data_IF_408912828179
#
_entry.id   IF_408912828179
#
_cell.length_a   1.000
_cell.length_b   1.000
_cell.length_c   1.000
_cell.angle_alpha   90.00
_cell.angle_beta   90.00
_cell.angle_gamma   90.00
#
_symmetry.space_group_name_H-M   'P 1'
#
loop_
_entity.id
_entity.type
_entity.pdbx_description
1 polymer ?
#
# COMPACT_ATOMS: atom_id res chain seq x y z
N UNK A 1 -54.64 -47.32 -15.59
CA UNK A 1 -54.22 -46.62 -16.46
C UNK A 1 -52.12 -46.80 -16.25
N UNK A 2 -52.35 -47.47 -17.56
CA UNK A 2 -50.41 -47.82 -17.36
C UNK A 2 -50.53 -48.10 -19.17
N UNK A 3 -49.86 -47.14 -19.34
CA UNK A 3 -48.98 -47.51 -20.86
C UNK A 3 -47.89 -46.28 -20.82
N UNK A 4 -46.47 -46.22 -21.59
CA UNK A 4 -46.31 -47.08 -22.57
C UNK A 4 -44.93 -47.02 -22.71
N UNK A 5 -43.92 -47.56 -22.51
CA UNK A 5 -42.52 -47.27 -23.01
C UNK A 5 -43.02 -47.52 -24.48
N UNK A 6 -42.00 -46.43 -25.29
CA UNK A 6 -41.18 -45.98 -26.50
C UNK A 6 -40.55 -44.97 -26.34
N UNK A 7 -39.60 -44.96 -25.92
CA UNK A 7 -37.90 -44.36 -26.58
C UNK A 7 -38.22 -44.49 -28.15
N UNK A 8 -37.80 -43.05 -28.56
CA UNK A 8 -37.55 -42.44 -30.06
C UNK A 8 -36.80 -41.77 -29.88
N UNK A 9 -35.74 -41.40 -30.97
CA UNK A 9 -34.68 -40.90 -30.85
C UNK A 9 -34.52 -38.96 -31.47
N UNK A 10 -33.10 -38.83 -31.36
CA UNK A 10 -32.36 -37.58 -31.84
C UNK A 10 -33.22 -36.10 -32.03
N UNK A 11 -31.77 -35.85 -30.94
CA UNK A 11 -31.40 -34.62 -31.03
C UNK A 11 -30.25 -34.14 -30.42
N UNK A 12 -29.13 -34.74 -31.79
CA UNK A 12 -27.75 -34.07 -31.26
C UNK A 12 -27.63 -32.95 -31.56
N UNK A 13 -27.10 -31.98 -30.22
CA UNK A 13 -26.69 -30.79 -30.21
C UNK A 13 -25.81 -30.84 -29.40
N UNK A 14 -24.36 -30.75 -30.36
CA UNK A 14 -23.34 -30.92 -30.46
C UNK A 14 -22.75 -30.04 -29.62
N UNK A 15 -22.91 -29.41 -28.37
CA UNK A 15 -22.51 -28.13 -28.03
C UNK A 15 -20.67 -27.96 -28.33
N UNK A 16 -19.80 -27.19 -28.93
CA UNK A 16 -18.88 -26.73 -29.07
C UNK A 16 -18.40 -26.10 -27.85
N UNK A 17 -17.58 -27.10 -26.94
CA UNK A 17 -16.86 -26.20 -26.20
C UNK A 17 -15.93 -25.42 -26.99
N UNK A 18 -16.45 -23.70 -27.35
CA UNK A 18 -15.82 -22.38 -27.79
C UNK A 18 -15.71 -22.25 -26.78
N UNK A 19 -14.27 -22.28 -26.14
CA UNK A 19 -13.33 -21.84 -24.98
C UNK A 19 -13.38 -19.86 -26.20
N UNK A 20 -14.33 -19.24 -25.31
CA UNK A 20 -14.42 -18.08 -24.97
C UNK A 20 -13.34 -17.75 -24.47
N UNK A 21 -11.55 -17.71 -24.92
CA UNK A 21 -10.47 -17.24 -24.58
C UNK A 21 -11.12 -15.57 -24.41
N UNK A 22 -11.86 -14.85 -23.78
CA UNK A 22 -11.47 -13.36 -23.50
C UNK A 22 -10.29 -13.21 -23.12
N UNK A 23 -9.60 -12.60 -23.99
CA UNK A 23 -8.25 -12.08 -23.83
C UNK A 23 -8.47 -10.64 -22.91
N UNK A 24 -8.78 -10.93 -21.31
CA UNK A 24 -8.50 -9.84 -21.35
C UNK A 24 -7.13 -8.92 -21.09
N UNK A 25 -7.99 -7.40 -22.03
CA UNK A 25 -7.02 -6.61 -21.79
C UNK A 25 -5.84 -6.95 -20.80
N UNK A 26 -4.56 -6.86 -21.20
CA UNK A 26 -3.54 -6.35 -19.95
C UNK A 26 -3.74 -4.99 -19.74
N UNK A 27 -4.75 -4.15 -19.32
CA UNK A 27 -4.96 -2.97 -18.88
C UNK A 27 -3.07 -2.80 -18.11
N UNK A 28 -2.12 -1.69 -18.47
CA UNK A 28 -1.03 -1.69 -17.66
C UNK A 28 -1.41 -1.70 -16.06
N UNK A 29 -1.42 -2.63 -15.46
CA UNK A 29 -1.70 -2.38 -14.38
C UNK A 29 -0.85 -1.08 -13.44
N UNK A 30 -0.53 -0.47 -13.29
CA UNK A 30 0.05 0.46 -12.24
C UNK A 30 1.39 -0.30 -11.52
N UNK A 31 2.62 0.30 -12.22
CA UNK A 31 3.51 -0.70 -11.72
C UNK A 31 3.64 -0.27 -10.58
N UNK A 32 3.36 -0.67 -9.55
CA UNK A 32 3.16 -1.10 -7.74
C UNK A 32 4.76 -0.25 -7.30
N UNK A 33 4.61 0.28 -6.48
CA UNK A 33 5.80 1.46 -6.37
C UNK A 33 6.31 0.23 -5.13
N UNK A 34 5.61 -0.77 -4.47
CA UNK A 34 5.75 -1.89 -4.07
C UNK A 34 6.93 -2.71 -4.75
N UNK A 35 8.04 -2.18 -4.52
CA UNK A 35 8.76 -3.22 -5.51
C UNK A 35 10.13 -3.85 -4.43
N UNK A 36 10.39 -5.10 -4.33
CA UNK A 36 11.48 -5.62 -3.90
C UNK A 36 11.99 -5.78 -5.37
N UNK A 37 12.63 -4.92 -6.39
CA UNK A 37 13.15 -4.58 -7.49
C UNK A 37 14.54 -5.23 -6.78
N UNK A 38 15.40 -6.34 -7.42
CA UNK A 38 16.36 -6.51 -7.61
C UNK A 38 17.88 -5.02 -7.79
N UNK A 39 18.10 -4.71 -6.53
CA UNK A 39 18.91 -3.27 -6.69
C UNK A 39 20.09 -3.69 -8.19
N UNK A 40 19.76 -2.60 -8.88
CA UNK A 40 20.91 -2.64 -9.75
C UNK A 40 22.70 -2.22 -9.32
N UNK A 41 23.43 -3.28 -10.61
CA UNK A 41 24.42 -3.35 -9.96
C UNK A 41 25.35 -2.12 -9.36
N UNK A 42 24.66 -0.93 -9.40
CA UNK A 42 25.26 0.43 -9.21
C UNK A 42 24.11 0.32 -7.55
N UNK A 43 24.67 0.12 -6.77
CA UNK A 43 23.96 0.76 -5.32
C UNK A 43 22.85 2.08 -4.88
N UNK A 44 21.82 1.85 -5.35
CA UNK A 44 20.91 3.10 -4.74
C UNK A 44 21.11 4.63 -5.77
N UNK A 45 21.51 3.83 -6.88
CA UNK A 45 21.58 5.12 -8.18
C UNK A 45 20.43 5.64 -8.81
N UNK A 46 19.40 6.00 -8.47
CA UNK A 46 18.11 6.91 -8.39
C UNK A 46 18.17 8.31 -8.97
N UNK A 47 17.78 8.82 -10.00
CA UNK A 47 17.33 10.43 -9.89
C UNK A 47 17.42 11.15 -8.22
N UNK A 48 18.22 11.98 -8.38
CA UNK A 48 17.74 13.07 -7.11
C UNK A 48 16.44 13.29 -7.37
N UNK A 49 15.01 12.34 -6.15
CA UNK A 49 14.00 12.78 -5.84
C UNK A 49 13.86 13.73 -4.54
N UNK A 50 12.47 14.74 -4.44
CA UNK A 50 11.62 14.98 -3.49
C UNK A 50 10.71 14.21 -3.20
N UNK A 51 10.25 14.45 -1.63
CA UNK A 51 9.01 13.88 -1.30
C UNK A 51 8.82 14.48 -0.06
N UNK A 52 7.55 14.29 -0.01
CA UNK A 52 6.87 15.52 1.18
C UNK A 52 5.98 14.04 1.75
N UNK A 53 6.53 14.34 3.19
CA UNK A 53 5.36 13.19 4.17
C UNK A 53 4.83 14.55 4.74
N UNK A 54 3.78 13.71 5.22
CA UNK A 54 2.46 14.20 5.87
C UNK A 54 2.18 13.82 7.40
N UNK A 55 2.36 13.47 8.30
CA UNK A 55 1.75 12.75 9.79
C UNK A 55 0.76 13.78 10.50
N UNK A 56 -0.28 12.86 10.45
CA UNK A 56 -1.92 13.54 10.89
C UNK A 56 -2.29 12.59 11.49
N UNK A 57 -2.66 13.05 12.95
CA UNK A 57 -3.52 12.61 13.70
C UNK A 57 -4.80 13.84 14.27
N UNK A 58 -5.95 13.40 13.39
CA UNK A 58 -7.06 14.54 13.58
C UNK A 58 -8.31 13.32 14.25
N UNK A 59 -8.06 12.03 14.88
CA UNK A 59 -8.34 11.00 15.83
C UNK A 59 -8.60 10.98 17.24
N UNK A 60 -7.33 11.21 17.75
CA UNK A 60 -7.36 10.97 19.07
C UNK A 60 -6.23 12.26 19.42
N UNK A 61 -6.83 12.86 20.55
CA UNK A 61 -5.68 14.01 21.61
C UNK A 61 -4.63 13.25 21.75
N UNK A 62 -3.58 14.10 21.59
CA UNK A 62 -2.84 15.28 21.04
C UNK A 62 -3.52 15.23 19.49
N UNK A 63 -4.05 16.36 19.04
CA UNK A 63 -4.53 16.59 17.32
C UNK A 63 -2.98 16.77 17.29
N UNK A 64 -2.71 16.52 15.52
CA UNK A 64 -1.54 17.58 15.16
C UNK A 64 -1.51 17.32 13.81
N UNK A 65 -1.31 18.05 12.53
CA UNK A 65 -1.07 17.40 11.27
C UNK A 65 0.73 18.70 11.21
N UNK A 66 1.92 17.66 10.53
CA UNK A 66 2.93 18.36 10.35
C UNK A 66 3.44 17.82 8.95
N UNK A 67 3.80 18.34 8.26
CA UNK A 67 4.71 18.07 6.65
C UNK A 67 6.04 18.29 6.79
N UNK A 68 6.91 17.29 6.12
CA UNK A 68 8.49 18.15 5.99
C UNK A 68 8.48 17.57 4.26
N UNK A 69 9.37 18.13 3.44
CA UNK A 69 9.40 17.93 2.61
C UNK A 69 11.38 17.20 2.12
N UNK A 70 11.40 16.53 1.96
CA UNK A 70 12.87 15.61 1.44
C UNK A 70 13.35 15.84 0.37
N UNK A 71 14.56 16.45 0.06
CA UNK A 71 14.74 17.03 -0.84
C UNK A 71 16.28 16.46 -1.39
N UNK A 72 16.25 16.04 -3.01
CA UNK A 72 17.17 16.24 -3.95
C UNK A 72 18.39 14.63 -3.05
N UNK A 73 17.20 13.97 -2.67
CA UNK A 73 17.69 12.75 -1.78
C UNK A 73 17.56 11.54 -3.28
N UNK A 74 18.57 10.33 -2.86
CA UNK A 74 18.60 9.36 -4.37
C UNK A 74 17.14 8.67 -3.75
N UNK A 75 16.24 8.17 -4.72
CA UNK A 75 15.59 7.14 -4.92
C UNK A 75 15.80 5.94 -3.99
N UNK A 76 15.14 5.78 -2.87
CA UNK A 76 15.43 4.60 -1.64
C UNK A 76 13.61 4.23 -0.93
N UNK A 77 13.97 2.90 -0.56
CA UNK A 77 12.31 2.72 0.59
C UNK A 77 11.94 3.91 1.13
N UNK A 78 10.56 4.23 1.00
CA UNK A 78 10.14 5.40 2.01
C UNK A 78 10.45 4.97 3.56
N UNK A 79 11.13 4.28 4.51
CA UNK A 79 11.80 4.54 5.67
C UNK A 79 12.78 5.17 5.28
N UNK A 80 13.66 5.00 4.10
CA UNK A 80 14.67 6.37 4.57
C UNK A 80 14.49 7.55 4.69
N UNK A 81 13.40 8.12 3.88
CA UNK A 81 12.79 9.47 3.94
C UNK A 81 12.00 9.48 5.35
N UNK A 82 11.89 8.73 6.17
CA UNK A 82 11.25 9.13 7.05
C UNK A 82 12.43 9.01 8.14
N UNK A 83 13.03 8.57 8.20
CA UNK A 83 14.76 8.55 9.20
C UNK A 83 15.36 10.20 8.66
N UNK A 84 15.32 10.39 7.93
CA UNK A 84 15.35 12.06 7.03
C UNK A 84 14.61 12.78 7.95
N UNK A 85 13.31 12.82 7.86
CA UNK A 85 12.31 13.53 8.36
C UNK A 85 12.19 13.45 9.73
N UNK A 86 12.60 12.31 10.31
CA UNK A 86 13.28 12.35 11.84
C UNK A 86 14.21 13.45 12.09
N UNK A 87 15.30 13.13 11.24
CA UNK A 87 16.67 13.54 11.89
C UNK A 87 16.66 15.27 11.67
N UNK A 88 15.73 15.76 10.61
CA UNK A 88 15.65 17.26 10.50
C UNK A 88 14.72 17.84 11.21
N UNK A 89 13.64 17.65 11.91
CA UNK A 89 12.85 18.66 12.46
C UNK A 89 12.44 18.02 13.62
N UNK A 90 12.84 16.96 14.16
CA UNK A 90 12.22 16.27 15.73
C UNK A 90 10.98 16.69 15.25
N UNK A 91 9.77 16.82 14.83
CA UNK A 91 8.20 16.38 15.04
C UNK A 91 8.10 15.23 13.53
N UNK A 92 9.02 14.49 13.14
CA UNK A 92 8.43 13.08 12.66
C UNK A 92 9.55 12.04 13.29
N UNK A 93 9.08 12.21 14.84
CA UNK A 93 9.75 11.18 15.76
C UNK A 93 8.69 10.14 15.43
N UNK A 94 9.70 8.70 14.94
CA UNK A 94 8.40 7.41 15.11
C UNK A 94 9.09 6.59 15.74
N UNK A 95 8.82 5.49 16.24
CA UNK A 95 8.79 3.98 16.70
C UNK A 95 8.48 3.08 15.36
N UNK A 96 9.19 2.17 15.46
CA UNK A 96 9.15 1.08 14.71
C UNK A 96 9.50 -0.37 14.95
N UNK A 97 8.36 -1.16 14.98
CA UNK A 97 8.84 -2.40 14.88
C UNK A 97 9.34 -3.94 13.63
N UNK A 98 10.89 -4.27 13.89
CA UNK A 98 11.05 -4.90 12.86
C UNK A 98 10.74 -6.34 12.54
N UNK A 99 9.85 -6.70 11.88
CA UNK A 99 9.51 -7.91 11.38
C UNK A 99 10.23 -8.21 10.19
N UNK A 100 10.99 -9.92 10.58
CA UNK A 100 12.17 -10.59 9.83
C UNK A 100 11.94 -10.66 8.42
N UNK A 101 10.08 -10.94 8.06
CA UNK A 101 10.07 -11.23 6.51
C UNK A 101 8.89 -9.85 5.83
N UNK A 102 7.98 -9.09 7.01
CA UNK A 102 7.35 -8.08 6.44
C UNK A 102 8.21 -6.32 6.56
N UNK A 103 9.12 -6.56 7.29
CA UNK A 103 10.30 -5.32 7.08
C UNK A 103 9.77 -4.60 8.45
N UNK A 104 9.94 -2.90 8.46
CA UNK A 104 9.27 -2.10 9.30
C UNK A 104 7.91 -2.21 9.50
N UNK A 105 7.49 -1.91 10.69
CA UNK A 105 5.95 -1.48 10.94
C UNK A 105 5.96 -0.05 11.85
N UNK A 106 5.29 0.51 11.50
CA UNK A 106 5.67 1.94 12.19
C UNK A 106 4.46 1.90 13.54
N UNK A 107 4.84 1.48 14.70
CA UNK A 107 4.34 1.63 16.13
C UNK A 107 3.81 3.51 16.10
N UNK A 108 4.39 4.23 16.04
CA UNK A 108 4.04 5.54 16.36
C UNK A 108 4.55 6.70 15.82
N UNK A 109 4.16 7.54 15.69
CA UNK A 109 4.66 9.15 15.01
C UNK A 109 4.15 9.91 16.07
N UNK A 110 5.32 11.08 16.41
CA UNK A 110 4.98 12.04 17.08
C UNK A 110 4.49 11.60 18.94
N UNK A 111 4.77 10.34 19.59
CA UNK A 111 4.53 9.80 20.88
C UNK A 111 2.90 9.27 20.89
N UNK A 112 2.00 9.27 19.59
CA UNK A 112 1.02 8.51 19.77
C UNK A 112 1.33 7.19 18.97
N UNK A 113 0.71 6.40 19.68
CA UNK A 113 0.39 4.64 19.14
C UNK A 113 -0.48 4.06 18.71
N UNK A 114 0.02 3.70 17.48
CA UNK A 114 -0.64 2.40 17.16
C UNK A 114 -1.90 1.19 18.19
N UNK A 115 -2.37 0.88 18.44
CA UNK A 115 -3.29 0.04 19.60
C UNK A 115 -4.10 -1.10 19.06
N UNK A 116 -3.57 -2.60 19.38
CA UNK A 116 -4.55 -3.82 18.58
C UNK A 116 -5.79 -3.95 19.27
N UNK A 117 -5.59 -3.29 20.62
CA UNK A 117 -6.63 -3.68 22.05
C UNK A 117 -7.88 -2.28 21.26
N UNK A 118 -7.54 -1.37 20.99
CA UNK A 118 -8.09 0.01 20.23
C UNK A 118 -8.86 -0.17 18.61
N UNK A 119 -8.10 -0.71 18.26
CA UNK A 119 -8.09 -1.29 16.88
C UNK A 119 -7.37 0.06 16.04
N UNK A 120 -6.56 1.01 16.57
CA UNK A 120 -6.00 1.93 15.56
C UNK A 120 -4.05 1.93 14.99
N UNK A 121 -4.48 2.07 14.55
CA UNK A 121 -2.67 2.46 13.42
C UNK A 121 -2.47 3.21 12.68
N UNK A 122 -1.15 3.75 12.12
CA UNK A 122 -0.70 4.43 10.77
C UNK A 122 -0.87 4.29 9.75
N UNK A 123 -2.17 4.52 9.32
CA UNK A 123 -2.41 3.99 8.16
C UNK A 123 -1.23 5.18 6.26
N UNK A 124 -0.71 4.32 6.12
CA UNK A 124 0.31 4.91 4.84
C UNK A 124 -0.75 4.94 3.48
N UNK A 125 -0.83 6.44 2.66
CA UNK A 125 -1.91 6.92 1.90
C UNK A 125 -0.86 7.23 1.04
N UNK A 126 -0.84 6.85 -0.20
CA UNK A 126 0.07 8.32 -1.23
C UNK A 126 -1.26 9.08 -1.96
N UNK A 127 -0.78 10.09 -2.00
CA UNK A 127 -2.14 11.46 -1.78
C UNK A 127 -2.18 11.54 -3.77
N UNK A 128 -0.97 11.75 -4.37
CA UNK A 128 -0.65 11.25 -5.84
C UNK A 128 -0.82 10.15 -6.39
N UNK A 129 -0.87 9.29 -5.63
CA UNK A 129 -1.25 7.81 -6.42
C UNK A 129 -2.06 7.13 -6.23
N UNK A 130 -1.95 5.76 -5.80
CA UNK A 130 -2.95 4.45 -5.84
C UNK A 130 -4.00 4.78 -4.38
N UNK A 131 -3.70 6.01 -3.98
CA UNK A 131 -4.52 5.79 -2.71
C UNK A 131 -3.82 4.56 -1.15
N UNK A 132 -4.22 4.21 -0.87
CA UNK A 132 -3.65 3.32 0.35
C UNK A 132 -2.70 2.41 -0.05
N UNK A 133 -1.55 2.48 0.84
CA UNK A 133 -0.23 1.65 0.25
C UNK A 133 -0.40 -0.06 -0.12
N UNK A 134 -0.07 -1.02 -0.67
CA UNK A 134 -0.49 -2.29 -0.86
C UNK A 134 0.80 -2.52 -0.27
N UNK A 135 1.71 -2.17 0.24
CA UNK A 135 3.32 -2.20 1.20
C UNK A 135 3.28 -1.64 1.99
N UNK A 136 4.41 -1.61 3.42
CA UNK A 136 4.91 -1.26 4.21
C UNK A 136 5.94 -0.12 3.60
N UNK A 137 6.56 0.85 4.56
CA UNK A 137 7.64 1.51 4.59
C UNK A 137 9.12 1.16 3.66
N UNK A 138 9.40 -0.37 4.06
CA UNK A 138 10.49 -0.76 3.60
C UNK A 138 10.15 -1.34 2.25
N UNK A 139 9.59 -1.15 1.79
CA UNK A 139 9.08 -2.09 0.15
C UNK A 139 8.53 -1.32 -0.71
N UNK A 140 8.17 0.50 -0.42
CA UNK A 140 7.65 1.10 -0.71
C UNK A 140 8.34 1.70 -1.69
N UNK A 141 8.84 2.31 -2.91
CA UNK A 141 9.72 3.41 -3.73
C UNK A 141 8.86 4.83 -3.78
N UNK A 142 9.05 5.71 -3.47
CA UNK A 142 8.48 7.05 -3.58
C UNK A 142 9.45 7.31 -5.42
N UNK A 143 8.93 8.02 -5.47
CA UNK A 143 9.07 8.75 -7.15
C UNK A 143 9.01 10.59 -6.71
N UNK A 144 9.48 11.38 -7.61
CA UNK A 144 10.02 12.28 -7.67
C UNK A 144 8.35 13.53 -7.51
N UNK A 145 8.07 14.08 -6.23
CA UNK A 145 7.06 14.98 -5.51
C UNK A 145 5.96 14.40 -5.32
N UNK A 146 6.22 12.70 -4.98
CA UNK A 146 5.63 12.34 -4.10
C UNK A 146 4.72 12.76 -2.97
N UNK A 147 3.59 12.67 -2.58
CA UNK A 147 3.08 13.32 -0.94
C UNK A 147 2.57 11.70 -0.37
N UNK A 148 3.23 11.79 0.54
CA UNK A 148 2.65 10.20 1.52
C UNK A 148 2.92 10.62 3.01
N UNK A 149 1.38 10.55 2.98
CA UNK A 149 0.36 10.83 4.42
C UNK A 149 0.26 9.51 4.92
N UNK A 150 1.33 9.41 6.34
CA UNK A 150 0.83 8.85 7.94
C UNK A 150 -0.53 9.08 8.50
N UNK A 151 -1.54 8.36 8.02
CA UNK A 151 -2.78 9.30 9.19
C UNK A 151 -2.98 8.22 10.32
N UNK A 152 -3.40 8.92 11.54
CA UNK A 152 -3.42 7.78 12.76
C UNK A 152 -5.09 7.80 12.64
N UNK A 153 -5.46 6.50 12.01
CA UNK A 153 -6.58 6.06 12.35
C UNK A 153 -7.52 4.79 12.65
N UNK A 154 -8.55 4.59 12.88
CA UNK A 154 -8.79 2.77 13.31
C UNK A 154 -9.47 1.99 11.98
N UNK A 155 -9.48 1.09 12.27
CA UNK A 155 -9.30 -0.06 11.34
C UNK A 155 -11.20 -0.21 10.37
N UNK A 156 -12.03 0.61 11.62
CA UNK A 156 -13.59 0.98 11.24
C UNK A 156 -13.33 2.01 9.95
N UNK A 157 -12.64 3.04 10.46
CA UNK A 157 -12.28 4.33 9.80
C UNK A 157 -11.77 3.82 8.44
N UNK A 158 -10.96 3.07 8.32
CA UNK A 158 -9.88 2.73 7.75
C UNK A 158 -10.49 1.48 6.34
N UNK A 159 -11.83 0.90 6.72
CA UNK A 159 -12.30 0.21 6.05
C UNK A 159 -12.00 -1.49 6.15
N UNK A 160 -11.38 -1.20 7.21
CA UNK A 160 -10.84 -2.78 7.65
C UNK A 160 -11.76 -3.69 8.84
N UNK A 161 -13.13 -2.95 8.89
CA UNK A 161 -13.69 -4.54 9.96
C UNK A 161 -14.13 -5.48 9.21
N UNK A 162 -13.83 -6.39 10.10
CA UNK A 162 -13.62 -8.02 10.02
C UNK A 162 -14.44 -8.64 11.40
#
# INVERSE_FOLDING_TARGET
MFSSVHFYALLLLIVVCASISTTVSKDKLPSSQCALKKLSRCGLCGKPINVTLIARNVFAHPMFEHQVTIVKQSQRPLLYFLEKAADQNGVFNFTSTCYPTLGYFIDSINGVNGSLENKTFWHIISLDGVGSLECGVSSFIPVNSDTILFNFTSWSQAGFDY
#
